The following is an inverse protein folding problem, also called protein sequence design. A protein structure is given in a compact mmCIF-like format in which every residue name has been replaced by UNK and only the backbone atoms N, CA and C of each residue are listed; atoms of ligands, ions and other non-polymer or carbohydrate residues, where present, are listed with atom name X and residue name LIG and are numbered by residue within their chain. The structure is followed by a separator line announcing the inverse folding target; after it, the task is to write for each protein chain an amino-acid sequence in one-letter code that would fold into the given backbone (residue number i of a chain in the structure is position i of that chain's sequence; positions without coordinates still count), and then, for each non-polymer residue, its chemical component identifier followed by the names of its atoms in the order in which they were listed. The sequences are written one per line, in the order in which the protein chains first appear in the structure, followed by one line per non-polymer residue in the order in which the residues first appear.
data_IF_305073147946
#
_entry.id   IF_305073147946
#
_cell.length_a   1.000
_cell.length_b   1.000
_cell.length_c   1.000
_cell.angle_alpha   90.00
_cell.angle_beta   90.00
_cell.angle_gamma   90.00
#
_symmetry.space_group_name_H-M   'P 1'
#
loop_
_entity.id
_entity.type
_entity.pdbx_description
1 polymer ?
#
# COMPACT_ATOMS: atom_id res chain seq x y z
N UNK A 1 12.83 8.34 -8.91
CA UNK A 1 11.88 7.74 -8.40
C UNK A 1 10.99 8.93 -8.07
N UNK A 2 10.38 9.58 -8.92
CA UNK A 2 9.54 10.74 -8.91
C UNK A 2 7.94 11.16 -7.73
N UNK A 3 7.55 9.71 -7.92
CA UNK A 3 5.55 9.46 -7.39
C UNK A 3 6.67 9.17 -5.84
N UNK A 4 7.62 7.99 -5.50
CA UNK A 4 7.97 7.82 -4.23
C UNK A 4 8.26 9.04 -3.22
N UNK A 5 9.32 10.04 -4.08
CA UNK A 5 10.05 11.04 -3.79
C UNK A 5 8.73 11.91 -2.71
N UNK A 6 7.80 12.49 -4.01
CA UNK A 6 6.58 13.02 -3.85
C UNK A 6 5.88 12.99 -2.29
N UNK A 7 5.46 11.55 -2.32
CA UNK A 7 4.93 10.81 -1.22
C UNK A 7 5.45 9.65 -0.23
N UNK A 8 7.01 10.67 0.30
CA UNK A 8 8.17 10.06 1.20
C UNK A 8 7.72 9.71 2.47
N UNK A 9 7.08 10.66 2.85
CA UNK A 9 6.70 11.06 3.87
C UNK A 9 5.66 10.15 4.95
N UNK A 10 4.41 10.11 3.60
CA UNK A 10 3.40 9.20 3.58
C UNK A 10 4.00 7.95 3.96
N UNK A 11 4.09 7.67 2.74
CA UNK A 11 4.75 5.94 2.08
C UNK A 11 5.48 5.32 3.47
N UNK A 12 6.75 6.19 4.28
CA UNK A 12 7.50 5.68 5.32
C UNK A 12 6.63 5.95 6.72
N UNK A 13 5.51 6.85 6.43
CA UNK A 13 4.76 6.07 8.06
C UNK A 13 3.66 5.17 7.53
N UNK A 14 3.56 4.77 6.86
CA UNK A 14 2.71 3.69 6.58
C UNK A 14 3.76 2.62 6.77
N UNK A 15 4.72 2.62 6.01
CA UNK A 15 5.89 1.57 6.49
C UNK A 15 6.16 1.07 7.78
N UNK A 16 6.39 2.15 8.39
CA UNK A 16 7.04 2.10 9.98
C UNK A 16 5.50 1.44 10.89
N UNK A 17 4.52 2.14 10.42
CA UNK A 17 3.13 1.05 11.42
C UNK A 17 3.38 -0.48 10.54
N UNK A 18 3.82 -0.72 9.61
CA UNK A 18 3.55 -1.82 9.01
C UNK A 18 4.75 -3.01 10.24
N UNK A 19 5.74 -2.57 10.05
CA UNK A 19 7.30 -2.58 10.79
C UNK A 19 6.57 -2.73 12.28
N UNK A 20 6.02 -1.65 12.91
CA UNK A 20 5.25 -2.03 14.49
C UNK A 20 4.21 -3.40 14.36
N UNK A 21 3.65 -3.64 13.61
CA UNK A 21 2.65 -4.71 13.22
C UNK A 21 3.26 -6.03 12.95
N UNK A 22 4.37 -5.72 12.66
CA UNK A 22 5.26 -7.40 12.30
C UNK A 22 5.75 -7.64 13.84
N UNK A 23 6.53 -6.10 14.88
CA UNK A 23 6.86 -6.65 15.97
C UNK A 23 6.60 -7.19 16.43
N UNK A 24 4.82 -6.52 16.68
CA UNK A 24 3.97 -7.13 17.77
C UNK A 24 3.48 -8.34 17.44
N UNK A 25 3.18 -9.06 16.07
CA UNK A 25 3.50 -10.75 15.55
C UNK A 25 4.68 -11.61 16.01
N UNK A 26 6.04 -10.81 16.17
CA UNK A 26 7.26 -11.39 17.04
C UNK A 26 6.70 -11.75 18.28
N UNK A 27 6.48 -10.49 18.90
CA UNK A 27 6.24 -10.37 20.31
C UNK A 27 5.14 -11.50 21.06
N UNK A 28 3.95 -11.75 20.32
CA UNK A 28 3.37 -12.63 20.52
C UNK A 28 3.37 -13.69 20.41
N UNK A 29 4.37 -14.19 19.42
CA UNK A 29 5.09 -15.69 18.80
C UNK A 29 6.07 -16.12 19.81
N UNK A 30 7.08 -14.73 20.28
CA UNK A 30 7.67 -15.32 21.46
C UNK A 30 6.90 -15.14 22.67
N UNK A 31 5.98 -14.97 23.05
CA UNK A 31 5.61 -15.12 24.64
C UNK A 31 4.23 -16.11 24.04
N UNK A 32 3.69 -16.19 25.35
CA UNK A 32 2.46 -17.54 24.64
C UNK A 32 0.90 -16.63 24.37
N UNK A 33 1.09 -16.18 23.42
CA UNK A 33 0.10 -15.41 22.94
C UNK A 33 -1.17 -17.19 22.45
N UNK A 34 -2.06 -16.36 22.04
CA UNK A 34 -3.13 -17.30 21.49
C UNK A 34 -2.80 -17.29 19.95
N UNK A 35 -3.08 -18.56 19.76
CA UNK A 35 -3.29 -18.83 18.01
C UNK A 35 -3.94 -17.68 17.26
N UNK A 36 -5.87 -17.52 17.74
CA UNK A 36 -6.07 -16.74 17.28
C UNK A 36 -5.89 -14.91 17.61
N UNK A 37 -5.19 -14.52 18.21
CA UNK A 37 -4.25 -13.21 18.40
C UNK A 37 -3.35 -12.93 17.59
N UNK A 38 -2.52 -14.14 17.20
CA UNK A 38 -1.67 -14.47 16.12
C UNK A 38 -2.40 -14.16 14.75
N UNK A 39 -3.16 -15.11 14.38
CA UNK A 39 -4.14 -14.55 13.60
C UNK A 39 -4.69 -13.17 13.16
N UNK A 40 -4.89 -12.45 14.13
CA UNK A 40 -6.04 -11.25 13.51
C UNK A 40 -4.58 -10.58 13.63
N UNK A 41 -3.32 -10.85 14.51
CA UNK A 41 -2.28 -9.45 13.92
C UNK A 41 -1.90 -9.38 12.49
N UNK A 42 -1.52 -10.86 12.46
CA UNK A 42 -0.95 -11.11 10.57
C UNK A 42 -1.95 -10.77 9.94
N UNK A 43 -3.22 -10.70 10.24
CA UNK A 43 -4.56 -10.21 8.99
C UNK A 43 -4.76 -8.94 9.03
N UNK A 44 -4.27 -8.54 10.15
CA UNK A 44 -4.13 -6.62 10.09
C UNK A 44 -2.60 -6.56 9.53
N UNK A 45 -1.65 -6.91 9.51
CA UNK A 45 -0.37 -6.91 9.30
C UNK A 45 -0.53 -6.98 7.41
N UNK A 46 -1.56 -7.82 6.98
CA UNK A 46 -1.75 -8.39 5.55
C UNK A 46 -2.17 -7.24 4.66
N UNK A 47 -3.58 -6.32 5.18
CA UNK A 47 -4.03 -5.86 5.22
C UNK A 47 -3.77 -3.95 5.30
N UNK A 48 -2.53 -3.82 5.63
CA UNK A 48 -1.48 -2.50 5.40
C UNK A 48 -0.77 -2.82 4.45
N UNK A 49 -0.42 -4.20 4.35
CA UNK A 49 0.71 -4.79 3.27
C UNK A 49 -0.43 -4.09 2.07
N UNK A 50 -1.46 -4.65 2.03
CA UNK A 50 -2.30 -4.21 0.97
C UNK A 50 -2.59 -3.02 0.37
N UNK A 51 -2.49 -1.83 1.08
CA UNK A 51 -3.02 -0.56 1.09
C UNK A 51 -1.75 -0.51 0.91
N UNK A 52 -0.52 -0.39 0.81
CA UNK A 52 0.77 -0.40 0.46
C UNK A 52 0.71 -0.48 -0.86
N UNK A 53 0.81 -1.92 -1.36
CA UNK A 53 0.56 -2.31 -2.58
C UNK A 53 -0.50 -1.58 -3.16
N UNK A 54 -1.54 -0.86 -3.00
CA UNK A 54 -2.16 -0.23 -4.00
C UNK A 54 -1.35 1.16 -4.06
N UNK A 55 -1.33 1.31 -2.88
CA UNK A 55 -0.61 3.40 -3.13
C UNK A 55 0.73 2.93 -3.79
N UNK A 56 1.31 2.14 -4.30
CA UNK A 56 2.73 2.16 -4.83
C UNK A 56 2.36 2.02 -6.48
N UNK A 57 1.28 1.13 -6.59
CA UNK A 57 0.96 0.73 -7.59
C UNK A 57 0.06 1.93 -8.18
N UNK A 58 -0.54 3.13 -7.41
CA UNK A 58 -1.11 4.14 -7.90
C UNK A 58 -0.34 4.64 -8.00
N UNK A 59 0.63 5.42 -7.52
CA UNK A 59 2.19 6.19 -7.49
C UNK A 59 2.78 5.79 -9.09
N UNK A 60 2.73 4.78 -9.12
CA UNK A 60 4.17 3.93 -10.29
C UNK A 60 2.60 4.27 -11.76
N UNK A 61 1.72 4.12 -11.76
CA UNK A 61 1.21 4.17 -12.77
C UNK A 61 0.66 5.67 -13.70
N UNK A 62 0.63 6.42 -12.30
CA UNK A 62 0.59 8.25 -12.36
C UNK A 62 1.73 8.58 -12.84
N UNK A 63 2.65 8.56 -12.39
CA UNK A 63 4.01 9.27 -12.72
C UNK A 63 4.94 8.75 -13.33
N UNK A 64 4.92 7.17 -13.56
CA UNK A 64 5.34 6.27 -14.49
C UNK A 64 5.01 6.00 -15.63
N UNK A 65 3.74 5.71 -15.81
CA UNK A 65 3.21 5.38 -16.77
C UNK A 65 2.74 6.58 -17.60
N UNK A 66 1.75 7.19 -16.78
CA UNK A 66 0.75 8.13 -17.49
C UNK A 66 1.77 9.50 -17.54
N UNK A 67 3.01 9.87 -17.03
CA UNK A 67 4.11 11.20 -17.20
C UNK A 67 3.57 12.34 -17.00
N UNK A 68 3.30 12.80 -15.62
CA UNK A 68 2.68 14.19 -15.39
C UNK A 68 2.98 15.58 -16.35
N UNK A 69 4.17 15.40 -16.86
CA UNK A 69 5.08 16.49 -17.32
C UNK A 69 4.29 16.48 -18.65
N UNK A 70 3.67 15.80 -19.35
CA UNK A 70 3.12 15.23 -20.53
C UNK A 70 1.43 15.69 -20.45
N UNK A 71 0.73 16.05 -21.72
CA UNK A 71 -0.68 16.09 -21.45
C UNK A 71 -1.27 14.52 -21.79
N UNK A 72 -1.86 14.23 -20.56
CA UNK A 72 -2.83 13.05 -21.42
C UNK A 72 -4.23 13.04 -21.44
N UNK A 73 -4.60 12.33 -22.42
CA UNK A 73 -5.51 12.17 -23.40
C UNK A 73 -6.58 11.60 -21.64
N UNK A 74 -7.50 12.47 -22.33
CA UNK A 74 -9.04 12.56 -21.19
C UNK A 74 -9.43 10.48 -21.21
N UNK A 75 -8.87 10.35 -22.31
CA UNK A 75 -9.60 8.56 -22.42
C UNK A 75 -8.56 7.47 -21.50
N UNK A 76 -7.53 8.13 -21.69
CA UNK A 76 -6.24 7.78 -20.79
C UNK A 76 -6.27 7.94 -19.27
N UNK A 77 -6.84 9.01 -19.01
CA UNK A 77 -6.82 9.46 -17.76
C UNK A 77 -7.93 8.82 -16.88
N UNK A 78 -8.92 8.56 -17.86
CA UNK A 78 -10.63 7.64 -17.32
C UNK A 78 -9.78 6.72 -17.50
N UNK A 79 -9.24 5.71 -17.76
CA UNK A 79 -8.54 4.67 -18.15
C UNK A 79 -8.02 4.07 -16.74
N UNK A 80 -6.81 4.76 -16.55
CA UNK A 80 -6.03 4.91 -15.13
C UNK A 80 -6.91 4.69 -14.48
N UNK A 81 -7.67 5.85 -14.06
CA UNK A 81 -8.97 6.28 -12.46
C UNK A 81 -10.03 4.84 -12.58
N UNK A 82 -9.80 4.40 -13.82
CA UNK A 82 -10.75 3.44 -13.30
C UNK A 82 -9.99 1.74 -13.19
N UNK A 83 -8.50 1.53 -13.14
CA UNK A 83 -7.63 0.69 -13.27
C UNK A 83 -7.30 0.98 -11.88
N UNK A 84 -7.06 1.93 -11.46
CA UNK A 84 -6.88 2.61 -10.14
C UNK A 84 -7.86 1.96 -8.79
N UNK A 85 -9.23 2.49 -9.25
CA UNK A 85 -10.14 1.98 -8.68
C UNK A 85 -10.47 0.29 -8.69
N UNK A 86 -10.14 0.01 -9.55
CA UNK A 86 -9.80 -1.87 -9.50
C UNK A 86 -9.01 -2.16 -8.39
N UNK A 87 -7.45 -1.57 -9.11
CA UNK A 87 -6.38 -2.19 -7.75
C UNK A 87 -6.82 -1.95 -6.04
N UNK A 88 -7.43 -0.39 -5.89
CA UNK A 88 -7.56 -0.62 -4.60
C UNK A 88 -8.45 -0.99 -4.23
N UNK A 89 -9.61 -1.97 -4.90
CA UNK A 89 -11.03 -2.75 -4.23
C UNK A 89 -10.05 -3.87 -3.81
N UNK A 90 -9.26 -4.71 -5.11
CA UNK A 90 -8.56 -5.83 -4.92
C UNK A 90 -7.55 -5.82 -3.22
N UNK A 91 -6.81 -4.87 -3.18
CA UNK A 91 -5.83 -4.98 -2.25
C UNK A 91 -6.08 -4.07 -0.97
N UNK A 92 -7.56 -3.99 -1.09
CA UNK A 92 -8.29 -3.11 0.67
C UNK A 92 -8.58 -4.29 1.21
#
# INVERSE_FOLDING_TARGET
MSHISKNKTKTLTRVRRIKGQVEAIERALEGEGECEEILQLVASCRGALNGLMAELIEGHLRYHVLDPAQKTRPAQQAAADDLIAVVKRYFN
#
